data_IF_940863954914
#
_entry.id   IF_940863954914
#
_cell.length_a   1.000
_cell.length_b   1.000
_cell.length_c   1.000
_cell.angle_alpha   90.00
_cell.angle_beta   90.00
_cell.angle_gamma   90.00
#
_symmetry.space_group_name_H-M   'P 1'
#
loop_
_entity.id
_entity.type
_entity.pdbx_description
1 polymer ?
#
# COMPACT_ATOMS: atom_id res chain seq x y z
N UNK A 1 5.96 -61.60 22.60
CA UNK A 1 7.09 -60.18 21.71
C UNK A 1 5.76 -60.55 20.66
N UNK A 2 5.29 -61.28 19.67
CA UNK A 2 4.72 -61.17 18.49
C UNK A 2 3.78 -60.24 18.32
N UNK A 3 2.79 -59.94 19.78
CA UNK A 3 1.96 -59.35 19.85
C UNK A 3 1.98 -57.91 20.14
N UNK A 4 3.34 -57.44 20.43
CA UNK A 4 3.53 -56.03 20.66
C UNK A 4 4.06 -55.41 19.24
N UNK A 5 4.51 -56.33 18.89
CA UNK A 5 4.83 -56.16 17.01
C UNK A 5 3.47 -55.44 16.64
N UNK A 6 2.68 -56.44 16.42
CA UNK A 6 1.18 -55.96 15.75
C UNK A 6 0.72 -54.88 16.50
N UNK A 7 0.79 -54.72 17.57
CA UNK A 7 0.26 -53.41 18.16
C UNK A 7 0.91 -52.48 17.79
N UNK A 8 2.21 -52.05 17.38
CA UNK A 8 3.31 -51.08 17.09
C UNK A 8 2.80 -50.69 15.33
N UNK A 9 2.63 -51.90 14.84
CA UNK A 9 2.48 -51.91 12.96
C UNK A 9 1.00 -50.83 13.31
N UNK A 10 -0.13 -51.77 14.31
CA UNK A 10 -0.83 -50.97 13.82
C UNK A 10 -1.04 -49.13 14.69
N UNK A 11 -0.20 -49.26 15.82
CA UNK A 11 -0.04 -47.54 15.62
C UNK A 11 0.74 -46.50 15.29
N UNK A 12 1.51 -47.02 14.14
CA UNK A 12 2.42 -46.64 13.15
C UNK A 12 1.35 -46.12 11.86
N UNK A 13 0.59 -47.54 11.58
CA UNK A 13 -0.40 -47.15 10.79
C UNK A 13 -1.59 -45.86 10.95
N UNK A 14 -2.34 -45.86 12.36
CA UNK A 14 -2.65 -44.46 12.47
C UNK A 14 -2.38 -43.48 12.44
N UNK A 15 -1.07 -43.27 13.06
CA UNK A 15 -0.12 -42.52 13.16
C UNK A 15 0.27 -41.34 11.81
N UNK A 16 0.73 -42.15 10.75
CA UNK A 16 0.87 -41.71 9.90
C UNK A 16 -0.25 -41.40 9.09
N UNK A 17 -1.13 -42.07 9.24
CA UNK A 17 -2.34 -41.91 8.38
C UNK A 17 -2.93 -40.55 8.76
N UNK A 18 -2.92 -39.98 10.22
CA UNK A 18 -3.06 -38.97 11.21
C UNK A 18 -2.16 -37.71 10.42
N UNK A 19 -1.20 -37.95 10.45
CA UNK A 19 0.23 -36.96 10.01
C UNK A 19 -0.54 -37.04 8.43
N UNK A 20 0.00 -38.07 7.66
CA UNK A 20 -0.91 -37.53 6.14
C UNK A 20 -1.86 -36.86 5.89
N UNK A 21 -3.18 -36.94 6.51
CA UNK A 21 -4.58 -36.41 6.05
C UNK A 21 -3.96 -34.68 6.78
N UNK A 22 -3.39 -34.36 7.93
CA UNK A 22 -3.20 -33.13 8.40
C UNK A 22 -2.06 -32.42 7.54
N UNK A 23 -0.95 -33.06 6.73
CA UNK A 23 -0.23 -32.53 6.12
C UNK A 23 -0.93 -32.02 4.91
N UNK A 24 -1.60 -32.78 4.46
CA UNK A 24 -2.91 -32.33 2.79
C UNK A 24 -3.28 -31.39 3.28
N UNK A 25 -4.10 -31.04 4.49
CA UNK A 25 -4.87 -30.30 4.95
C UNK A 25 -4.01 -28.69 4.99
N UNK A 26 -2.99 -29.03 5.51
CA UNK A 26 -2.16 -27.91 5.77
C UNK A 26 -1.72 -26.86 4.41
N UNK A 27 -0.76 -28.53 3.32
CA UNK A 27 -0.62 -27.99 2.08
C UNK A 27 -2.12 -27.28 1.36
N UNK A 28 -3.11 -27.81 1.42
CA UNK A 28 -4.11 -26.92 0.83
C UNK A 28 -4.83 -26.06 0.91
N UNK A 29 -4.17 -25.26 2.09
CA UNK A 29 -4.77 -24.08 3.34
C UNK A 29 -3.62 -22.71 2.34
N UNK A 30 -2.65 -23.53 2.53
CA UNK A 30 -1.08 -22.58 2.53
C UNK A 30 -1.39 -22.25 0.65
N UNK A 31 -1.24 -23.27 0.04
CA UNK A 31 -2.11 -23.02 -1.43
C UNK A 31 -3.13 -21.89 -1.60
N UNK A 32 -3.93 -22.14 -0.81
CA UNK A 32 -5.15 -21.01 -0.91
C UNK A 32 -4.65 -19.18 -0.83
N UNK A 33 -3.99 -19.55 0.69
CA UNK A 33 -3.57 -18.45 1.33
C UNK A 33 -2.31 -17.71 0.12
N UNK A 34 -1.40 -18.72 -0.70
CA UNK A 34 -0.23 -18.07 -1.37
C UNK A 34 -1.24 -17.31 -2.24
N UNK A 35 -2.70 -17.45 -3.33
CA UNK A 35 -3.41 -17.85 -3.96
C UNK A 35 -4.32 -16.33 -4.30
N UNK A 36 -4.51 -16.13 -2.31
CA UNK A 36 -5.47 -14.50 -2.37
C UNK A 36 -4.04 -13.81 -1.96
N UNK A 37 -2.83 -14.08 -1.45
CA UNK A 37 -1.84 -12.94 -1.36
C UNK A 37 -1.11 -12.47 -2.54
N UNK A 38 -1.19 -13.42 -3.94
CA UNK A 38 -0.89 -13.28 -5.04
C UNK A 38 -1.88 -11.89 -5.81
N UNK A 39 -3.16 -12.44 -5.66
CA UNK A 39 -4.25 -11.89 -6.27
C UNK A 39 -3.95 -10.14 -5.57
N UNK A 40 -3.98 -10.25 -4.50
CA UNK A 40 -3.99 -8.68 -3.65
C UNK A 40 -2.70 -8.24 -4.07
N UNK A 41 -1.58 -8.81 -4.52
CA UNK A 41 -0.41 -8.38 -4.72
C UNK A 41 -0.51 -7.42 -5.76
N UNK A 42 -1.36 -8.50 -6.97
CA UNK A 42 -1.36 -8.01 -8.12
C UNK A 42 -2.27 -6.52 -8.15
N UNK A 43 -3.41 -6.82 -7.53
CA UNK A 43 -4.15 -5.77 -7.14
C UNK A 43 -3.23 -4.38 -6.74
N UNK A 44 -2.62 -4.17 -5.78
CA UNK A 44 -1.45 -3.23 -5.60
C UNK A 44 -0.95 -3.10 -6.47
N UNK A 45 0.08 -3.94 -7.22
CA UNK A 45 1.32 -3.41 -8.24
C UNK A 45 -0.21 -2.47 -9.44
N UNK A 46 -1.01 -2.95 -9.53
CA UNK A 46 -1.61 -2.05 -10.55
C UNK A 46 -2.09 -0.80 -9.84
N UNK A 47 -2.68 -0.64 -8.64
CA UNK A 47 -2.51 0.18 -8.15
C UNK A 47 -2.03 1.39 -8.02
N UNK A 48 -0.73 0.98 -7.71
CA UNK A 48 0.69 1.37 -7.47
C UNK A 48 0.95 2.49 -9.19
N UNK A 49 0.69 1.49 -10.25
CA UNK A 49 0.88 2.00 -11.50
C UNK A 49 -0.39 3.22 -11.82
N UNK A 50 -1.34 2.93 -11.50
CA UNK A 50 -2.07 3.71 -11.75
C UNK A 50 -2.13 5.29 -10.69
N UNK A 51 -1.08 5.29 -9.83
CA UNK A 51 -1.11 6.30 -8.84
C UNK A 51 0.09 6.83 -9.54
N UNK A 52 1.26 6.14 -10.00
CA UNK A 52 2.08 6.55 -11.18
C UNK A 52 1.97 7.04 -11.79
N UNK A 53 1.02 6.52 -12.80
CA UNK A 53 0.18 7.32 -13.81
C UNK A 53 -0.22 8.77 -13.90
N UNK A 54 -1.25 8.78 -12.60
CA UNK A 54 -2.06 9.77 -13.01
C UNK A 54 -1.17 11.12 -11.65
N UNK A 55 0.04 10.72 -11.42
CA UNK A 55 0.34 11.98 -10.98
C UNK A 55 1.81 12.02 -11.75
N UNK A 56 1.97 11.56 -12.50
CA UNK A 56 2.70 12.00 -13.45
C UNK A 56 2.74 13.71 -13.74
N UNK A 57 3.62 14.28 -14.30
CA UNK A 57 3.59 15.42 -14.59
C UNK A 57 3.14 16.59 -15.68
N UNK A 58 2.95 14.91 -16.75
CA UNK A 58 2.30 15.45 -18.11
C UNK A 58 0.49 15.13 -17.65
N UNK A 59 -0.14 14.18 -17.10
CA UNK A 59 -1.54 13.83 -16.66
C UNK A 59 -1.85 15.27 -15.35
N UNK A 60 -1.24 15.38 -14.31
CA UNK A 60 -1.28 16.86 -13.35
C UNK A 60 -1.60 17.99 -14.27
N UNK A 61 -0.75 18.33 -15.09
CA UNK A 61 -0.56 19.39 -15.90
C UNK A 61 -2.40 19.48 -16.61
N UNK A 62 -2.58 17.96 -17.70
CA UNK A 62 -3.35 17.47 -18.20
C UNK A 62 -4.55 18.15 -17.13
N UNK A 63 -5.14 17.24 -15.96
CA UNK A 63 -5.93 17.54 -15.18
C UNK A 63 -6.21 19.05 -14.62
N UNK A 64 -4.73 19.51 -14.33
CA UNK A 64 -5.10 21.01 -13.93
C UNK A 64 -5.65 21.81 -15.35
N UNK A 65 -5.33 21.56 -16.47
CA UNK A 65 -6.21 22.54 -17.33
C UNK A 65 -7.60 21.93 -17.71
N UNK A 66 -7.89 21.10 -17.60
CA UNK A 66 -9.46 20.48 -17.80
C UNK A 66 -10.51 20.76 -16.59
N UNK A 67 -9.92 20.85 -15.21
CA UNK A 67 -10.55 21.08 -14.36
C UNK A 67 -10.52 22.51 -13.64
N UNK A 68 -9.36 22.50 -13.77
CA UNK A 68 -9.25 24.22 -12.39
C UNK A 68 -8.77 25.05 -14.04
N UNK A 69 -8.30 25.39 -14.87
CA UNK A 69 -7.92 26.42 -15.70
C UNK A 69 -8.71 27.73 -15.55
N UNK A 70 -9.95 27.59 -15.67
CA UNK A 70 -11.25 28.80 -14.68
C UNK A 70 -11.38 29.02 -13.58
N UNK A 71 -11.15 27.87 -12.34
CA UNK A 71 -11.05 28.23 -11.28
C UNK A 71 -10.19 28.67 -10.01
N UNK A 72 -8.45 28.04 -10.64
CA UNK A 72 -7.52 28.18 -10.12
C UNK A 72 -6.63 28.99 -10.81
N UNK A 73 -6.46 30.39 -10.34
CA UNK A 73 -5.39 31.26 -11.33
C UNK A 73 -3.76 30.46 -10.91
N UNK A 74 -2.89 30.14 -11.41
CA UNK A 74 -1.44 30.43 -10.96
C UNK A 74 -1.02 31.77 -10.86
N UNK A 75 -0.86 31.66 -9.40
CA UNK A 75 -0.52 32.70 -8.38
C UNK A 75 0.90 32.81 -8.48
N UNK A 76 2.09 33.33 -8.86
CA UNK A 76 3.87 33.38 -8.68
C UNK A 76 3.54 33.49 -6.76
N UNK A 77 4.02 32.36 -6.47
CA UNK A 77 4.50 32.44 -4.98
C UNK A 77 5.04 33.78 -4.58
N UNK A 78 6.03 34.74 -4.84
CA UNK A 78 6.01 35.84 -4.55
C UNK A 78 5.01 36.71 -4.47
N UNK A 79 3.94 36.72 -5.10
CA UNK A 79 2.94 37.81 -4.85
C UNK A 79 2.15 37.59 -3.46
N UNK A 80 2.28 36.52 -2.92
CA UNK A 80 1.89 35.74 -1.34
C UNK A 80 3.28 36.77 -0.31
N UNK A 81 2.09 37.32 0.68
CA UNK A 81 2.75 37.97 1.75
C UNK A 81 2.13 37.46 3.03
N UNK A 82 3.53 37.41 3.54
CA UNK A 82 3.13 36.79 5.32
C UNK A 82 3.06 37.69 6.29
N UNK A 83 1.59 37.33 6.79
CA UNK A 83 0.74 37.51 7.84
C UNK A 83 1.39 37.49 9.23
N UNK A 84 1.82 37.83 10.28
CA UNK A 84 2.08 37.55 11.56
C UNK A 84 1.08 38.32 12.48
N UNK A 85 0.61 37.71 13.71
CA UNK A 85 -0.37 38.68 14.42
C UNK A 85 0.60 38.14 15.95
N UNK A 86 1.04 39.64 16.19
CA UNK A 86 1.78 39.79 17.64
C UNK A 86 0.90 40.77 18.75
N UNK A 87 0.97 40.77 19.97
CA UNK A 87 0.26 41.45 20.54
C UNK A 87 -0.54 42.42 20.32
N UNK A 88 -1.95 41.81 19.80
CA UNK A 88 -3.07 42.27 19.07
C UNK A 88 -2.93 43.29 17.90
N UNK A 89 -1.87 43.12 17.09
CA UNK A 89 -1.48 44.26 15.82
C UNK A 89 -0.94 43.17 15.24
N UNK A 90 -1.58 43.57 13.27
CA UNK A 90 -1.07 42.45 12.52
C UNK A 90 0.01 43.17 11.49
N UNK A 91 1.62 41.92 11.19
CA UNK A 91 2.21 42.62 10.96
C UNK A 91 2.21 41.77 9.03
N UNK A 92 2.74 42.88 8.03
CA UNK A 92 2.43 41.95 6.87
C UNK A 92 3.74 42.10 6.17
N UNK A 93 4.68 41.11 6.07
CA UNK A 93 5.51 40.93 5.27
C UNK A 93 5.76 40.57 4.36
N UNK A 94 6.73 41.08 2.96
CA UNK A 94 7.08 40.81 1.45
C UNK A 94 8.40 39.98 1.24
N UNK A 95 7.81 38.57 1.93
CA UNK A 95 9.51 37.16 2.59
C UNK A 95 8.82 36.75 0.97
N UNK A 96 9.83 37.00 0.35
CA UNK A 96 10.50 35.99 -0.88
C UNK A 96 10.71 34.61 -0.47
N UNK A 97 9.04 33.61 -0.63
CA UNK A 97 10.00 32.40 -0.14
C UNK A 97 10.61 31.53 -0.35
N UNK A 98 11.09 31.66 -1.63
CA UNK A 98 12.27 31.15 -2.55
C UNK A 98 13.76 32.52 -2.61
N UNK A 99 13.99 33.11 -1.56
CA UNK A 99 15.87 33.14 -1.87
C UNK A 99 16.30 31.86 -0.82
N UNK A 100 16.92 30.97 -1.69
CA UNK A 100 18.11 30.41 -0.82
C UNK A 100 19.37 31.17 -1.22
N UNK A 101 20.05 31.63 -0.13
CA UNK A 101 21.27 31.88 0.44
C UNK A 101 22.14 30.59 -0.48
#
# INVERSE_FOLDING_TARGET
MKKISVLILFCLIILTTLTKNSSKNLESQIFLKNETLSLLKEKNEMAELELSFLSSPEKLKKYHELYFKNELKIQDINNFRIMTIKDNSIFIEEKKIFQND
#
